data_IF_307474897225
#
_entry.id   IF_307474897225
#
_cell.length_a   1.000
_cell.length_b   1.000
_cell.length_c   1.000
_cell.angle_alpha   90.00
_cell.angle_beta   90.00
_cell.angle_gamma   90.00
#
_symmetry.space_group_name_H-M   'P 1'
#
loop_
_entity.id
_entity.type
_entity.pdbx_description
1 polymer ?
#
# COMPACT_ATOMS: atom_id res chain seq x y z
N UNK A 1 -15.50 0.70 -11.85
CA UNK A 1 -15.41 0.99 -10.49
C UNK A 1 -17.25 1.70 -10.02
N UNK A 2 -17.65 0.95 -9.09
CA UNK A 2 -18.78 1.97 -8.48
C UNK A 2 -18.48 3.44 -7.94
N UNK A 3 -19.22 3.89 -8.05
CA UNK A 3 -18.79 5.59 -8.06
C UNK A 3 -18.84 5.55 -6.77
N UNK A 4 -18.18 6.22 -6.27
CA UNK A 4 -17.59 6.87 -4.64
C UNK A 4 -17.91 8.21 -4.46
N UNK A 5 -18.59 9.07 -3.90
CA UNK A 5 -18.12 10.41 -3.84
C UNK A 5 -17.18 10.78 -3.30
N UNK A 6 -16.42 12.01 -3.54
CA UNK A 6 -15.49 12.68 -3.21
C UNK A 6 -15.76 14.04 -2.37
N UNK A 7 -14.69 14.47 -1.86
CA UNK A 7 -14.95 16.19 -1.63
C UNK A 7 -15.69 16.89 -2.07
N UNK A 8 -15.64 17.27 -3.63
CA UNK A 8 -16.22 17.76 -4.04
C UNK A 8 -18.07 17.67 -4.90
N UNK A 9 -18.41 16.12 -4.26
CA UNK A 9 -19.84 16.00 -4.17
C UNK A 9 -20.22 15.97 -2.32
N UNK A 10 -19.62 16.57 -1.71
CA UNK A 10 -20.03 16.84 -0.36
C UNK A 10 -20.29 18.16 -0.49
N UNK A 11 -21.49 18.42 0.93
CA UNK A 11 -21.67 20.23 1.15
C UNK A 11 -20.87 20.00 1.97
N UNK A 12 -19.71 20.82 2.78
CA UNK A 12 -19.13 21.31 3.48
C UNK A 12 -19.25 22.33 4.68
N UNK A 13 -19.59 23.33 3.90
CA UNK A 13 -19.76 24.91 4.04
C UNK A 13 -20.72 25.24 5.21
N UNK A 14 -19.65 25.45 7.00
CA UNK A 14 -20.11 25.78 7.74
C UNK A 14 -20.25 24.51 8.72
N UNK A 15 -19.65 23.11 8.32
CA UNK A 15 -19.90 21.77 9.15
C UNK A 15 -18.24 21.03 9.07
N UNK A 16 -18.76 20.81 10.55
CA UNK A 16 -17.78 20.19 10.86
C UNK A 16 -17.75 18.67 9.98
N UNK A 17 -16.46 18.18 9.80
CA UNK A 17 -16.27 16.92 9.05
C UNK A 17 -15.20 16.26 9.92
N UNK A 18 -15.48 15.15 9.93
CA UNK A 18 -14.79 14.09 10.44
C UNK A 18 -14.06 13.52 9.46
N UNK A 19 -12.67 13.51 9.63
CA UNK A 19 -11.84 13.20 8.21
C UNK A 19 -10.45 12.16 8.90
N UNK A 20 -11.22 10.68 8.46
CA UNK A 20 -10.45 9.66 8.77
C UNK A 20 -8.88 9.84 8.15
N UNK A 21 -7.93 9.90 9.36
CA UNK A 21 -6.48 10.13 7.98
C UNK A 21 -5.34 9.39 9.04
N UNK A 22 -4.03 8.77 8.07
CA UNK A 22 -3.38 8.18 8.62
C UNK A 22 -2.10 8.99 9.18
N UNK A 23 -2.25 9.24 10.27
CA UNK A 23 -0.96 9.54 10.90
C UNK A 23 0.23 8.88 11.65
N UNK A 24 0.23 7.21 11.19
CA UNK A 24 0.49 6.25 11.43
C UNK A 24 2.18 6.55 11.63
N UNK A 25 2.93 7.25 12.09
CA UNK A 25 4.30 7.45 11.33
C UNK A 25 5.39 6.76 12.74
N UNK A 26 6.70 6.69 12.04
CA UNK A 26 7.74 6.18 12.98
C UNK A 26 7.87 7.51 14.16
N UNK A 27 8.23 7.11 15.31
CA UNK A 27 8.51 8.07 16.23
C UNK A 27 9.66 7.41 17.23
N UNK A 28 10.70 8.16 17.22
CA UNK A 28 11.80 7.74 18.14
C UNK A 28 12.24 9.18 19.00
N UNK A 29 12.35 8.64 20.37
CA UNK A 29 12.56 9.61 21.68
C UNK A 29 11.13 10.76 21.65
N UNK A 30 9.97 10.49 21.43
CA UNK A 30 8.57 11.57 20.94
C UNK A 30 8.96 12.37 20.22
N UNK A 31 9.45 12.07 18.91
CA UNK A 31 9.96 12.70 17.86
C UNK A 31 9.36 11.82 16.27
N UNK A 32 8.89 12.64 15.67
CA UNK A 32 8.15 12.00 14.09
C UNK A 32 9.82 11.59 13.46
N UNK A 33 9.83 10.96 12.92
CA UNK A 33 11.41 10.87 11.94
C UNK A 33 11.19 10.47 10.68
N UNK A 34 10.13 10.08 10.21
CA UNK A 34 9.62 10.59 8.43
C UNK A 34 8.05 10.73 9.07
N UNK A 35 7.81 12.15 8.12
CA UNK A 35 6.73 12.72 8.42
C UNK A 35 5.38 12.62 6.77
N UNK A 36 6.28 11.53 5.88
CA UNK A 36 5.51 11.48 4.96
C UNK A 36 4.42 11.39 4.95
N UNK A 37 3.44 10.47 5.33
CA UNK A 37 2.09 10.24 6.04
C UNK A 37 1.38 11.50 6.45
N UNK A 38 2.27 12.24 7.03
CA UNK A 38 1.82 13.29 7.47
C UNK A 38 1.08 14.52 6.28
N UNK A 39 2.33 14.54 5.57
CA UNK A 39 2.42 15.56 4.58
C UNK A 39 1.22 15.28 3.37
N UNK A 40 1.34 13.84 2.96
CA UNK A 40 0.08 13.19 2.14
C UNK A 40 -1.38 13.67 2.44
N UNK A 41 -1.60 13.79 4.03
CA UNK A 41 -3.01 14.30 4.17
C UNK A 41 -3.25 16.19 4.24
N UNK A 42 -2.70 16.51 4.29
CA UNK A 42 -2.54 17.89 4.05
C UNK A 42 -3.46 18.53 3.04
N UNK A 43 -3.74 18.23 1.77
CA UNK A 43 -4.22 18.58 0.52
C UNK A 43 -5.52 18.58 1.33
N UNK A 44 -5.76 17.16 1.53
CA UNK A 44 -7.28 16.89 1.90
C UNK A 44 -7.86 17.86 2.93
N UNK A 45 -6.92 18.00 3.91
CA UNK A 45 -7.46 19.09 5.12
C UNK A 45 -7.77 20.33 4.66
N UNK A 46 -6.53 20.63 3.75
CA UNK A 46 -7.18 22.58 2.88
C UNK A 46 -8.23 22.47 2.23
N UNK A 47 -8.13 20.95 1.56
CA UNK A 47 -9.40 21.29 0.46
C UNK A 47 -10.93 21.94 1.40
N UNK A 48 -10.85 20.83 2.49
CA UNK A 48 -11.79 20.95 3.38
C UNK A 48 -12.36 22.64 3.61
N UNK A 49 -11.30 23.00 4.21
CA UNK A 49 -11.22 24.23 4.95
C UNK A 49 -11.60 25.27 3.85
N UNK A 50 -10.77 25.17 2.63
CA UNK A 50 -11.10 26.02 0.83
C UNK A 50 -12.92 25.93 1.00
N UNK A 51 -13.26 24.96 1.10
CA UNK A 51 -14.57 24.59 0.88
C UNK A 51 -15.86 24.88 1.75
N UNK A 52 -15.55 25.83 3.39
CA UNK A 52 -15.60 26.38 4.39
C UNK A 52 -15.87 24.96 5.58
N UNK A 53 -15.35 24.52 5.27
CA UNK A 53 -15.52 22.63 6.45
C UNK A 53 -15.02 23.28 7.29
N UNK A 54 -14.77 22.37 8.60
CA UNK A 54 -14.34 22.23 9.45
C UNK A 54 -13.36 20.64 9.95
N UNK A 55 -12.06 20.70 9.64
CA UNK A 55 -12.08 19.40 9.55
C UNK A 55 -11.35 19.12 11.32
N UNK A 56 -12.22 17.39 11.40
CA UNK A 56 -11.81 17.13 12.84
C UNK A 56 -11.30 15.68 12.18
N UNK A 57 -9.98 15.66 12.95
CA UNK A 57 -8.74 14.42 12.23
C UNK A 57 -9.51 13.07 13.27
N UNK A 58 -9.37 12.61 12.36
CA UNK A 58 -9.48 10.91 13.37
C UNK A 58 -8.19 10.34 12.74
N UNK A 59 -7.72 9.48 13.71
CA UNK A 59 -6.40 8.40 13.15
C UNK A 59 -6.19 7.28 14.47
N UNK A 60 -5.29 6.13 13.92
CA UNK A 60 -4.49 5.34 15.00
C UNK A 60 -3.21 5.69 15.05
N UNK A 61 -2.34 5.51 16.03
CA UNK A 61 -1.06 4.99 16.56
C UNK A 61 -0.63 4.27 17.30
N UNK A 62 0.04 3.24 16.48
CA UNK A 62 0.17 2.32 16.89
C UNK A 62 -0.63 1.44 17.11
N UNK A 63 -0.50 0.19 17.71
CA UNK A 63 -1.47 -0.93 18.66
C UNK A 63 -1.21 -0.81 19.99
N UNK A 64 -2.30 -0.05 20.47
CA UNK A 64 -2.55 0.13 22.01
C UNK A 64 -3.84 -1.22 22.42
N UNK A 65 -3.92 -1.88 21.84
CA UNK A 65 -5.03 -2.66 22.44
C UNK A 65 -5.91 -2.15 23.01
N UNK A 66 -6.80 -1.27 22.69
CA UNK A 66 -8.26 -0.86 23.31
C UNK A 66 -7.59 -0.42 25.07
N UNK A 67 -6.48 -0.11 25.18
CA UNK A 67 -6.29 0.67 26.34
C UNK A 67 -5.36 2.24 25.89
N UNK A 68 -5.55 3.59 26.91
CA UNK A 68 -4.81 4.15 26.91
C UNK A 68 -2.99 4.00 27.02
N UNK A 69 -2.30 4.25 26.57
CA UNK A 69 -0.72 3.96 26.29
C UNK A 69 0.32 5.40 26.05
N UNK A 70 0.63 5.92 26.62
CA UNK A 70 1.53 7.33 26.56
C UNK A 70 2.58 7.89 25.55
N UNK A 71 2.99 6.43 24.90
CA UNK A 71 3.74 5.84 24.10
C UNK A 71 2.91 6.14 22.64
N UNK A 72 2.12 5.81 22.46
CA UNK A 72 0.75 5.62 21.54
C UNK A 72 -0.24 6.57 21.61
N UNK A 73 0.23 8.07 22.80
CA UNK A 73 -0.63 8.94 22.25
C UNK A 73 -0.51 9.58 21.17
N UNK A 74 -1.69 10.56 20.12
CA UNK A 74 -1.56 10.96 18.90
C UNK A 74 -0.94 12.85 19.09
N UNK A 75 -0.40 12.66 20.65
CA UNK A 75 0.09 14.15 20.83
C UNK A 75 1.64 14.15 20.20
N UNK A 76 1.80 12.70 20.34
CA UNK A 76 3.13 13.32 19.45
C UNK A 76 3.34 13.13 18.23
N UNK A 77 2.40 13.16 17.51
CA UNK A 77 2.28 13.60 15.72
C UNK A 77 2.04 14.56 15.95
N UNK A 78 1.42 15.62 16.88
CA UNK A 78 0.91 16.62 17.11
C UNK A 78 2.05 17.83 16.32
N UNK A 79 3.38 18.15 16.73
CA UNK A 79 4.41 19.33 16.59
C UNK A 79 4.38 18.81 14.58
N UNK A 80 4.44 17.58 14.60
CA UNK A 80 4.43 17.12 13.00
C UNK A 80 3.44 17.85 12.11
N UNK A 81 2.47 17.63 12.88
CA UNK A 81 0.96 18.09 11.89
C UNK A 81 0.81 19.45 11.76
N UNK A 82 1.23 19.81 12.90
CA UNK A 82 0.95 21.62 13.33
C UNK A 82 2.09 22.05 12.46
N UNK A 83 3.29 22.07 12.01
CA UNK A 83 4.35 21.88 11.02
C UNK A 83 3.64 21.67 9.19
N UNK A 84 3.02 20.59 9.43
CA UNK A 84 2.60 20.42 7.96
C UNK A 84 1.67 21.22 7.45
N UNK A 85 0.87 21.05 8.78
CA UNK A 85 -0.42 21.98 8.08
C UNK A 85 0.21 24.08 8.13
N UNK A 86 1.19 24.28 8.84
CA UNK A 86 1.54 25.48 8.58
C UNK A 86 0.61 26.19 9.45
N UNK A 87 -0.28 25.70 10.69
CA UNK A 87 -1.16 26.23 11.64
C UNK A 87 -1.79 25.43 12.65
N UNK A 88 -1.82 26.21 14.04
CA UNK A 88 -1.89 25.54 15.06
C UNK A 88 -3.45 24.05 14.63
N UNK A 89 -3.49 23.32 15.81
CA UNK A 89 -4.45 22.33 15.39
C UNK A 89 -4.59 22.04 17.12
N UNK A 90 -5.99 21.77 17.44
CA UNK A 90 -6.50 21.89 18.67
C UNK A 90 -6.27 20.20 19.11
N UNK A 91 -6.18 19.92 20.14
CA UNK A 91 -6.45 18.72 20.71
C UNK A 91 -7.32 17.68 21.38
N UNK A 92 -7.80 17.00 21.17
CA UNK A 92 -8.80 16.83 22.45
C UNK A 92 -8.19 15.22 23.16
N UNK A 93 -8.43 15.06 24.20
CA UNK A 93 -7.60 14.12 25.41
C UNK A 93 -8.40 12.62 24.51
N UNK A 94 -9.56 12.86 24.60
CA UNK A 94 -10.33 11.50 24.13
C UNK A 94 -10.67 11.83 22.90
N UNK A 95 -11.55 10.68 21.89
CA UNK A 95 -11.82 10.65 20.60
C UNK A 95 -13.34 10.37 20.73
N UNK A 96 -13.97 10.73 21.96
CA UNK A 96 -15.80 10.68 22.05
C UNK A 96 -15.88 11.41 23.55
N UNK A 97 -16.90 11.76 23.42
CA UNK A 97 -17.47 11.53 25.43
C UNK A 97 -17.16 13.02 25.31
N UNK A 98 -17.67 13.63 26.51
CA UNK A 98 -17.60 15.11 26.97
C UNK A 98 -16.84 16.11 26.42
N UNK A 99 -15.95 15.41 26.31
CA UNK A 99 -14.08 16.36 25.99
C UNK A 99 -14.16 16.47 24.33
N UNK A 100 -14.73 15.76 23.64
CA UNK A 100 -14.25 15.61 22.31
C UNK A 100 -15.56 16.54 21.99
N UNK A 101 -16.11 16.10 22.76
CA UNK A 101 -17.98 17.17 21.95
C UNK A 101 -17.54 18.96 22.78
N UNK A 102 -17.07 18.93 23.94
CA UNK A 102 -16.71 20.43 24.33
C UNK A 102 -15.47 20.87 23.40
N UNK A 103 -14.72 20.28 23.12
CA UNK A 103 -13.28 20.50 21.82
C UNK A 103 -14.26 21.07 20.42
N UNK A 104 -14.85 20.06 19.63
CA UNK A 104 -15.51 20.41 18.80
C UNK A 104 -16.78 21.87 18.79
N UNK A 105 -17.57 21.37 19.73
CA UNK A 105 -17.94 22.95 20.09
C UNK A 105 -17.13 24.19 20.41
N UNK A 106 -15.97 24.42 20.38
CA UNK A 106 -15.24 25.59 20.72
C UNK A 106 -14.83 25.83 19.10
N UNK A 107 -14.82 24.88 18.17
CA UNK A 107 -14.06 24.94 16.67
C UNK A 107 -14.65 26.34 15.92
N UNK A 108 -14.00 27.03 15.21
CA UNK A 108 -14.40 28.16 14.46
C UNK A 108 -14.26 27.95 13.29
N UNK A 109 -14.30 28.26 12.16
CA UNK A 109 -14.02 28.55 10.72
C UNK A 109 -12.45 28.39 10.58
N UNK A 110 -11.91 27.33 9.83
CA UNK A 110 -10.06 27.49 9.64
C UNK A 110 -9.54 27.05 10.75
N UNK A 111 -10.04 26.46 11.86
CA UNK A 111 -9.67 25.65 12.62
C UNK A 111 -9.31 23.73 12.27
N UNK A 112 -8.59 23.46 13.11
CA UNK A 112 -8.40 21.71 12.83
C UNK A 112 -8.63 21.73 13.96
N UNK A 113 -9.03 20.28 14.95
CA UNK A 113 -8.77 19.42 15.71
C UNK A 113 -8.24 17.82 15.36
N UNK A 114 -7.48 17.67 16.10
CA UNK A 114 -7.31 16.06 16.22
C UNK A 114 -7.54 15.26 17.80
N UNK A 115 -8.52 14.86 17.52
CA UNK A 115 -8.96 13.80 17.97
C UNK A 115 -7.82 12.89 18.40
N UNK A 116 -7.77 12.12 19.83
CA UNK A 116 -6.68 11.28 20.48
C UNK A 116 -7.32 9.71 19.97
N UNK A 117 -6.04 8.90 19.69
CA UNK A 117 -6.21 7.50 19.21
C UNK A 117 -6.84 6.75 18.92
N UNK A 118 -8.03 6.51 18.23
CA UNK A 118 -9.12 5.81 17.93
C UNK A 118 -9.01 4.39 18.57
N UNK A 119 -7.64 3.64 18.41
CA UNK A 119 -7.63 2.55 18.78
C UNK A 119 -6.81 2.55 20.66
N UNK A 120 -7.05 3.68 21.06
CA UNK A 120 -7.46 3.64 22.70
C UNK A 120 -8.64 3.11 23.16
N UNK A 121 -10.06 2.78 22.20
CA UNK A 121 -11.26 2.35 22.51
C UNK A 121 -11.32 0.98 22.08
N UNK A 122 -11.62 -0.52 23.13
CA UNK A 122 -11.87 -1.63 22.37
C UNK A 122 -13.16 -1.56 21.19
N UNK A 123 -13.84 -0.86 21.31
CA UNK A 123 -15.10 -0.47 20.36
C UNK A 123 -14.26 -0.49 18.25
N UNK A 124 -13.49 0.71 18.76
CA UNK A 124 -12.66 0.67 17.06
C UNK A 124 -12.86 -0.32 16.50
N UNK A 125 -12.09 -1.32 16.58
CA UNK A 125 -11.09 -2.28 16.05
C UNK A 125 -12.30 -3.97 16.09
N UNK A 126 -13.32 -3.45 17.11
CA UNK A 126 -14.54 -4.70 16.53
C UNK A 126 -15.57 -3.65 16.00
N UNK A 127 -15.45 -2.90 15.49
CA UNK A 127 -16.07 -1.67 14.80
C UNK A 127 -17.99 -1.65 15.55
N UNK A 128 -17.72 -1.47 16.60
CA UNK A 128 -18.62 -1.61 17.89
C UNK A 128 -19.47 -0.25 16.83
N UNK A 129 -20.83 -0.98 17.06
CA UNK A 129 -22.17 0.61 17.07
C UNK A 129 -21.97 1.71 17.43
N UNK A 130 -21.69 1.21 18.73
CA UNK A 130 -22.07 2.04 20.17
C UNK A 130 -20.72 3.39 19.90
N UNK A 131 -19.66 3.06 19.66
CA UNK A 131 -18.09 3.59 19.29
C UNK A 131 -18.46 4.27 17.70
N UNK A 132 -18.95 3.57 16.86
CA UNK A 132 -19.53 4.08 15.39
C UNK A 132 -20.22 5.52 15.83
N UNK A 133 -21.27 5.51 16.28
CA UNK A 133 -22.15 6.14 16.49
C UNK A 133 -21.70 7.32 17.45
N UNK A 134 -20.77 7.13 18.39
CA UNK A 134 -20.12 8.38 19.28
C UNK A 134 -19.60 9.27 18.43
N UNK A 135 -18.73 8.75 17.35
CA UNK A 135 -17.87 9.31 16.92
C UNK A 135 -18.70 10.32 15.85
N UNK A 136 -19.96 9.32 15.28
CA UNK A 136 -21.07 10.27 14.43
C UNK A 136 -21.31 10.80 14.76
N UNK A 137 -21.82 11.34 16.41
CA UNK A 137 -21.90 12.13 16.85
C UNK A 137 -21.18 13.86 17.03
N UNK A 138 -20.14 13.57 16.63
CA UNK A 138 -18.97 14.48 16.69
C UNK A 138 -19.08 15.54 15.23
N UNK A 139 -19.55 15.12 14.16
CA UNK A 139 -19.30 15.35 12.91
C UNK A 139 -20.90 15.31 12.44
N UNK A 140 -21.08 16.80 10.67
CA UNK A 140 -21.95 16.53 9.93
C UNK A 140 -21.64 15.51 8.36
N UNK A 141 -20.52 15.47 8.46
CA UNK A 141 -20.29 14.85 6.99
C UNK A 141 -18.81 14.05 7.78
N UNK A 142 -18.81 12.59 7.02
CA UNK A 142 -17.30 12.16 6.93
C UNK A 142 -16.47 11.94 5.40
N UNK A 143 -15.36 12.39 5.45
CA UNK A 143 -14.07 11.94 4.94
C UNK A 143 -13.09 10.89 5.24
N UNK A 144 -13.23 9.82 4.05
CA UNK A 144 -12.09 8.92 4.31
C UNK A 144 -10.74 9.07 3.42
N UNK A 145 -9.81 9.42 4.07
CA UNK A 145 -8.79 9.54 3.72
C UNK A 145 -7.82 8.88 4.21
N UNK A 146 -7.53 7.64 4.44
CA UNK A 146 -6.94 6.57 5.15
C UNK A 146 -6.91 5.73 4.33
N UNK A 147 -6.69 5.28 3.39
CA UNK A 147 -6.28 4.00 2.10
C UNK A 147 -5.82 3.01 2.68
N UNK A 148 -4.51 3.12 3.61
CA UNK A 148 -4.19 1.99 4.34
C UNK A 148 -4.71 1.46 5.78
N UNK A 149 -5.79 1.88 5.78
CA UNK A 149 -6.69 1.64 6.88
C UNK A 149 -7.96 0.56 6.87
N UNK A 150 -7.95 1.01 5.52
CA UNK A 150 -9.85 0.83 4.73
C UNK A 150 -9.39 -0.80 4.38
N UNK A 151 -8.91 -1.39 4.25
CA UNK A 151 -8.90 -2.87 4.73
C UNK A 151 -9.35 -3.31 5.67
N UNK A 152 -9.72 -2.53 6.94
CA UNK A 152 -10.21 -3.03 8.35
C UNK A 152 -11.68 -2.14 8.25
N UNK A 153 -12.42 -3.50 8.76
CA UNK A 153 -13.70 -3.12 8.90
C UNK A 153 -13.58 -2.27 10.52
N UNK A 154 -13.24 -0.86 10.47
CA UNK A 154 -13.56 -0.96 12.36
C UNK A 154 -14.21 0.37 12.14
N UNK A 155 -14.25 0.85 13.37
CA UNK A 155 -15.72 2.20 13.30
C UNK A 155 -15.25 3.42 12.88
N UNK A 156 -13.97 4.03 13.03
CA UNK A 156 -13.30 5.15 12.21
C UNK A 156 -12.88 4.55 10.77
N UNK A 157 -13.31 3.68 10.08
CA UNK A 157 -12.97 3.74 9.01
C UNK A 157 -14.29 3.21 7.75
N UNK A 158 -15.19 2.13 8.76
CA UNK A 158 -16.56 1.65 8.31
C UNK A 158 -17.36 2.29 8.96
N UNK A 159 -17.73 2.30 9.96
CA UNK A 159 -19.05 2.53 11.09
C UNK A 159 -19.43 3.89 10.89
N UNK A 160 -18.30 4.97 11.09
CA UNK A 160 -19.04 5.97 10.64
C UNK A 160 -19.31 6.47 9.14
N UNK A 161 -18.82 5.58 8.23
CA UNK A 161 -19.10 6.13 7.14
C UNK A 161 -20.77 5.68 6.53
N UNK A 162 -21.03 4.49 7.51
CA UNK A 162 -22.81 4.53 7.31
C UNK A 162 -24.03 5.38 8.10
N UNK A 163 -22.91 6.21 8.97
CA UNK A 163 -24.11 6.92 9.46
C UNK A 163 -24.16 8.31 9.09
N UNK A 164 -23.06 8.89 8.75
CA UNK A 164 -23.01 10.37 7.95
C UNK A 164 -23.12 10.28 6.61
N UNK A 165 -23.50 11.44 5.90
CA UNK A 165 -22.71 11.64 4.28
C UNK A 165 -21.24 11.32 4.19
N UNK A 166 -20.99 10.51 3.77
CA UNK A 166 -19.76 10.13 3.15
C UNK A 166 -18.87 10.51 1.59
N UNK A 167 -17.78 10.46 1.93
CA UNK A 167 -16.66 10.47 0.69
C UNK A 167 -15.21 10.43 0.37
N UNK A 168 -14.65 9.95 -0.01
CA UNK A 168 -13.27 9.81 -0.09
C UNK A 168 -12.23 10.75 -0.12
N UNK A 169 -11.49 11.28 0.19
CA UNK A 169 -10.41 12.67 0.63
C UNK A 169 -9.46 12.51 -0.61
N UNK A 170 -8.39 13.27 -0.69
CA UNK A 170 -7.93 12.94 -1.99
C UNK A 170 -6.39 12.20 -2.32
N UNK A 171 -6.28 12.14 -0.85
CA UNK A 171 -5.50 10.58 -0.83
C UNK A 171 -5.98 9.61 -1.20
N UNK A 172 -6.84 9.28 -0.81
CA UNK A 172 -8.05 8.01 -0.79
C UNK A 172 -8.60 8.22 -2.93
N UNK A 173 -8.89 8.90 -2.75
CA UNK A 173 -9.56 8.87 -4.39
C UNK A 173 -7.94 8.70 -5.07
N UNK A 174 -6.77 9.34 -5.09
CA UNK A 174 -5.57 9.31 -5.62
C UNK A 174 -5.29 7.52 -5.74
N UNK A 175 -5.74 7.33 -4.25
CA UNK A 175 -4.70 5.73 -4.55
C UNK A 175 -5.86 4.79 -5.26
N UNK A 176 -7.12 5.10 -4.89
CA UNK A 176 -8.34 4.27 -5.46
C UNK A 176 -8.42 4.68 -7.36
N UNK A 177 -7.90 5.47 -7.61
CA UNK A 177 -7.97 5.78 -9.25
C UNK A 177 -6.49 4.94 -9.49
N UNK A 178 -5.53 5.49 -9.23
CA UNK A 178 -4.29 4.50 -9.42
C UNK A 178 -4.68 3.26 -9.63
N UNK A 179 -5.17 2.52 -8.63
CA UNK A 179 -5.41 0.80 -8.65
C UNK A 179 -6.30 0.82 -9.40
N UNK A 180 -7.92 1.50 -9.87
CA UNK A 180 -8.68 1.10 -11.34
C UNK A 180 -7.91 1.41 -12.48
N UNK A 181 -6.85 2.48 -12.83
CA UNK A 181 -6.41 2.29 -13.76
C UNK A 181 -5.02 1.09 -13.82
N UNK A 182 -5.00 0.47 -12.95
CA UNK A 182 -3.70 -0.39 -13.22
C UNK A 182 -4.24 -1.77 -12.78
N UNK A 183 -5.66 -2.57 -12.38
CA UNK A 183 -6.24 -3.90 -12.61
C UNK A 183 -7.56 -3.60 -12.83
N UNK A 184 -8.46 -2.58 -12.76
CA UNK A 184 -9.92 -2.14 -13.10
C UNK A 184 -9.80 -1.89 -14.27
N UNK A 185 -9.86 -1.15 -14.83
CA UNK A 185 -9.73 -0.75 -16.38
C UNK A 185 -8.56 -0.24 -16.72
N UNK A 186 -7.65 -1.28 -16.73
CA UNK A 186 -6.11 -0.70 -17.33
C UNK A 186 -6.40 -0.85 -18.78
N UNK A 187 -5.07 0.02 -19.50
CA UNK A 187 -4.42 0.11 -20.72
C UNK A 187 -3.90 -1.46 -21.01
N UNK A 188 -4.00 -2.37 -21.90
CA UNK A 188 -3.38 -3.58 -22.02
C UNK A 188 -2.72 -3.06 -23.27
N UNK A 189 -1.78 -4.23 -23.26
CA UNK A 189 -1.13 -5.35 -22.16
C UNK A 189 -0.87 -4.63 -20.67
N UNK A 190 -0.94 -5.79 -19.75
CA UNK A 190 -0.90 -5.20 -18.17
C UNK A 190 0.12 -6.64 -18.36
N UNK A 191 1.73 -5.97 -17.35
CA UNK A 191 2.44 -6.64 -17.29
C UNK A 191 2.20 -6.63 -15.23
N UNK A 192 2.50 -7.27 -14.56
CA UNK A 192 2.85 -7.67 -13.16
C UNK A 192 4.17 -8.10 -13.00
N UNK A 193 4.50 -7.28 -11.73
CA UNK A 193 6.27 -7.63 -11.23
C UNK A 193 5.53 -8.22 -10.01
N UNK A 194 5.82 -9.50 -9.74
CA UNK A 194 5.35 -9.67 -8.18
C UNK A 194 7.08 -10.82 -7.77
N UNK A 195 7.28 -10.13 -6.58
CA UNK A 195 8.85 -10.44 -5.78
C UNK A 195 8.33 -10.62 -4.27
N UNK A 196 9.35 -11.33 -3.97
CA UNK A 196 9.94 -11.60 -2.07
C UNK A 196 9.94 -13.11 -2.14
N UNK A 197 9.95 -13.35 -0.53
CA UNK A 197 10.38 -14.54 -0.23
C UNK A 197 10.09 -15.64 -0.11
N UNK A 198 8.17 -15.49 0.07
CA UNK A 198 7.71 -16.60 0.26
C UNK A 198 6.67 -16.67 -0.75
N UNK A 199 6.31 -18.20 -1.53
CA UNK A 199 4.85 -18.31 -2.22
C UNK A 199 3.85 -18.09 -1.23
N UNK A 200 3.73 -18.93 -0.29
CA UNK A 200 2.69 -19.05 0.98
C UNK A 200 1.93 -17.64 1.12
N UNK A 201 2.74 -16.83 1.13
CA UNK A 201 2.41 -15.01 1.53
C UNK A 201 1.79 -14.44 0.53
N UNK A 202 1.65 -15.49 -0.30
CA UNK A 202 1.40 -14.23 -2.14
C UNK A 202 0.11 -15.25 -3.07
N UNK A 203 -0.24 -16.28 -2.48
CA UNK A 203 -0.93 -17.25 -3.22
C UNK A 203 -2.35 -16.40 -3.98
N UNK A 204 -3.12 -15.98 -2.98
CA UNK A 204 -4.72 -15.36 -3.41
C UNK A 204 -3.95 -14.17 -4.22
N UNK A 205 -2.73 -13.23 -4.21
CA UNK A 205 -2.40 -12.67 -5.13
C UNK A 205 -2.25 -13.05 -6.76
N UNK A 206 -1.18 -14.40 -6.60
CA UNK A 206 -1.03 -14.75 -7.81
C UNK A 206 -2.26 -15.31 -8.50
N UNK A 207 -3.04 -15.65 -7.88
CA UNK A 207 -3.92 -16.51 -8.36
C UNK A 207 -5.04 -15.48 -9.07
N UNK A 208 -5.18 -14.03 -8.45
CA UNK A 208 -6.19 -13.16 -8.67
C UNK A 208 -5.35 -12.54 -10.11
N UNK A 209 -4.33 -12.08 -9.88
CA UNK A 209 -2.98 -11.63 -10.85
C UNK A 209 -3.29 -12.61 -11.96
N UNK A 210 -3.02 -13.91 -12.22
CA UNK A 210 -3.62 -14.37 -13.54
C UNK A 210 -4.41 -14.59 -14.43
N UNK A 211 -5.37 -13.88 -13.45
CA UNK A 211 -6.93 -14.05 -14.37
C UNK A 211 -7.27 -12.15 -15.03
N UNK A 212 -5.95 -11.33 -14.40
CA UNK A 212 -6.46 -9.81 -14.95
C UNK A 212 -5.36 -9.37 -15.83
N UNK A 213 -3.63 -10.25 -15.69
CA UNK A 213 -2.93 -9.51 -16.32
C UNK A 213 -2.18 -10.43 -17.52
N UNK A 214 -2.11 -9.99 -18.45
CA UNK A 214 -1.30 -10.28 -19.52
C UNK A 214 0.20 -11.11 -19.58
N UNK A 215 0.82 -10.01 -18.97
CA UNK A 215 2.11 -10.78 -18.87
C UNK A 215 2.43 -10.89 -17.06
N UNK A 216 2.82 -11.61 -16.34
CA UNK A 216 3.21 -11.58 -14.75
C UNK A 216 4.27 -12.26 -15.05
N UNK A 217 5.22 -11.63 -14.35
CA UNK A 217 6.99 -11.12 -13.89
C UNK A 217 6.67 -11.86 -12.61
N UNK A 218 7.57 -13.14 -12.30
CA UNK A 218 7.85 -13.85 -11.30
C UNK A 218 9.05 -13.74 -10.73
N UNK A 219 10.09 -12.96 -9.54
CA UNK A 219 11.12 -12.76 -8.94
C UNK A 219 11.38 -13.03 -7.51
N UNK A 220 12.53 -13.21 -7.13
CA UNK A 220 12.91 -13.33 -5.63
C UNK A 220 12.98 -14.46 -4.98
N UNK A 221 13.14 -15.16 -3.94
CA UNK A 221 13.00 -16.34 -3.14
C UNK A 221 11.85 -17.16 -4.34
N UNK A 222 10.56 -16.26 -3.83
CA UNK A 222 9.39 -17.11 -4.57
C UNK A 222 9.61 -17.41 -5.84
N UNK A 223 10.44 -16.96 -6.86
CA UNK A 223 10.64 -17.37 -7.98
C UNK A 223 11.15 -18.70 -7.95
N UNK A 224 12.07 -19.18 -6.92
CA UNK A 224 12.54 -20.88 -7.04
C UNK A 224 11.98 -21.61 -6.39
N UNK A 225 10.91 -21.46 -5.99
CA UNK A 225 9.70 -22.59 -5.59
C UNK A 225 8.82 -22.94 -7.00
N UNK A 226 8.75 -21.68 -7.85
CA UNK A 226 8.47 -22.08 -9.42
C UNK A 226 9.20 -23.04 -10.25
N UNK A 227 10.57 -22.09 -10.15
CA UNK A 227 11.57 -23.21 -10.91
C UNK A 227 11.83 -24.65 -10.21
N UNK A 228 11.47 -24.86 -9.07
CA UNK A 228 11.44 -25.85 -8.47
C UNK A 228 10.37 -27.78 -8.91
N UNK A 229 9.43 -26.48 -8.90
CA UNK A 229 8.05 -27.16 -9.79
C UNK A 229 8.40 -27.50 -10.97
N UNK A 230 9.03 -27.26 -11.61
CA UNK A 230 9.70 -26.81 -13.12
C UNK A 230 10.71 -28.02 -13.03
N UNK A 231 10.96 -28.60 -11.84
CA UNK A 231 12.44 -29.94 -12.02
C UNK A 231 13.65 -29.36 -11.93
N UNK A 232 13.64 -28.06 -11.70
CA UNK A 232 15.18 -27.19 -12.08
C UNK A 232 15.55 -27.20 -10.38
N UNK A 233 16.83 -27.52 -10.65
CA UNK A 233 18.01 -27.82 -9.30
C UNK A 233 18.07 -26.44 -8.61
N UNK A 234 17.90 -26.37 -7.66
CA UNK A 234 18.04 -24.80 -6.99
C UNK A 234 18.84 -24.63 -5.27
N UNK A 235 19.31 -26.14 -5.68
CA UNK A 235 20.54 -25.21 -4.67
C UNK A 235 20.33 -25.63 -3.10
N UNK A 236 20.93 -24.68 -2.26
CA UNK A 236 20.01 -24.27 -1.39
C UNK A 236 19.28 -23.02 -1.11
N UNK A 237 18.81 -22.74 -2.21
CA UNK A 237 18.01 -21.28 -2.45
C UNK A 237 16.62 -21.67 -1.42
N UNK A 238 16.40 -20.37 -0.84
CA UNK A 238 15.08 -20.32 -0.35
C UNK A 238 13.94 -20.58 -1.09
N UNK A 239 12.99 -21.74 -0.83
CA UNK A 239 11.99 -21.96 -1.53
C UNK A 239 10.78 -22.59 -0.47
N UNK A 240 9.52 -23.41 -0.96
CA UNK A 240 8.69 -23.88 -0.16
C UNK A 240 8.32 -24.76 -1.25
N UNK A 241 8.73 -26.16 -1.23
CA UNK A 241 8.58 -27.96 -1.53
C UNK A 241 7.34 -28.10 -1.77
N UNK A 242 6.54 -27.83 -0.46
CA UNK A 242 5.05 -28.05 -0.15
C UNK A 242 4.20 -27.28 -0.81
N UNK A 243 4.38 -26.12 -1.57
CA UNK A 243 3.72 -25.27 -2.25
C UNK A 243 4.41 -25.59 -3.69
N UNK A 244 4.98 -26.61 -4.64
CA UNK A 244 5.39 -26.88 -5.61
C UNK A 244 4.28 -27.35 -6.23
N UNK A 245 3.32 -28.23 -6.35
CA UNK A 245 1.92 -28.37 -6.62
C UNK A 245 1.41 -27.39 -7.06
N UNK A 246 1.08 -26.45 -5.93
CA UNK A 246 0.32 -25.08 -5.77
C UNK A 246 0.84 -23.92 -7.11
N UNK A 247 2.12 -24.18 -7.24
CA UNK A 247 3.01 -23.22 -8.36
C UNK A 247 2.31 -24.20 -9.54
N UNK A 248 2.72 -25.36 -9.59
CA UNK A 248 2.29 -25.76 -10.98
C UNK A 248 0.20 -25.87 -11.10
N UNK A 249 -0.39 -25.30 -10.57
CA UNK A 249 -1.37 -25.28 -11.05
C UNK A 249 -1.63 -23.34 -11.01
N UNK A 250 -0.99 -22.52 -10.12
CA UNK A 250 -1.07 -21.27 -11.00
C UNK A 250 -0.35 -21.13 -12.50
N UNK A 251 0.57 -22.02 -12.94
CA UNK A 251 1.46 -21.79 -14.17
C UNK A 251 0.35 -22.55 -15.11
N UNK A 252 -0.84 -23.83 -14.50
CA UNK A 252 -1.65 -23.92 -15.44
C UNK A 252 -3.05 -23.02 -15.53
N UNK A 253 -3.24 -22.53 -14.09
CA UNK A 253 -4.43 -21.73 -14.49
C UNK A 253 -4.04 -20.44 -15.46
N UNK A 254 -2.79 -20.05 -15.27
CA UNK A 254 -2.28 -18.76 -16.49
C UNK A 254 -2.22 -19.04 -17.72
N UNK A 255 -1.83 -20.63 -18.34
CA UNK A 255 -1.80 -21.07 -19.31
C UNK A 255 -3.62 -20.54 -20.12
N UNK A 256 -4.36 -21.15 -19.32
CA UNK A 256 -6.03 -21.13 -19.36
C UNK A 256 -6.40 -19.84 -19.78
N UNK A 257 -5.63 -18.90 -18.87
CA UNK A 257 -6.83 -17.46 -18.96
C UNK A 257 -5.63 -16.83 -19.94
N UNK A 258 -4.58 -16.65 -20.44
CA UNK A 258 -4.14 -16.70 -21.34
C UNK A 258 -3.11 -15.33 -20.96
N UNK A 259 -2.93 -15.55 -20.00
CA UNK A 259 -1.95 -15.23 -18.80
C UNK A 259 0.26 -15.95 -19.35
N UNK A 260 0.85 -14.69 -19.65
CA UNK A 260 2.37 -15.36 -19.68
C UNK A 260 2.92 -15.16 -18.73
N UNK A 261 3.91 -16.25 -17.82
CA UNK A 261 4.58 -16.45 -16.79
C UNK A 261 6.02 -16.10 -16.97
N UNK A 262 6.80 -15.71 -16.48
CA UNK A 262 7.88 -14.46 -17.16
C UNK A 262 8.65 -15.76 -15.41
N UNK A 263 9.89 -16.54 -15.70
CA UNK A 263 9.89 -16.83 -14.58
C UNK A 263 12.22 -16.30 -14.89
N UNK A 264 12.89 -16.10 -13.97
CA UNK A 264 14.18 -16.07 -13.97
C UNK A 264 14.72 -17.15 -14.96
N UNK A 265 15.74 -16.82 -16.45
CA UNK A 265 16.17 -17.49 -17.56
C UNK A 265 17.89 -17.57 -16.52
N UNK A 266 18.19 -16.40 -16.44
CA UNK A 266 19.49 -16.77 -14.90
C UNK A 266 19.80 -15.67 -14.06
N UNK A 267 20.45 -16.22 -13.29
CA UNK A 267 20.26 -16.11 -12.14
C UNK A 267 22.07 -15.68 -11.23
N UNK A 268 21.88 -15.14 -9.99
CA UNK A 268 22.93 -14.69 -9.33
C UNK A 268 22.44 -15.41 -7.92
N UNK A 269 23.97 -16.24 -8.24
CA UNK A 269 24.42 -17.21 -7.12
C UNK A 269 25.17 -16.91 -6.21
N UNK A 270 25.23 -17.17 -4.82
CA UNK A 270 26.13 -17.04 -3.69
C UNK A 270 26.34 -18.23 -2.87
N UNK A 271 27.28 -18.42 -2.18
CA UNK A 271 27.40 -19.31 -1.12
C UNK A 271 26.87 -19.11 0.60
N UNK A 272 26.50 -17.57 0.38
CA UNK A 272 26.92 -17.02 1.63
C UNK A 272 25.91 -15.36 1.45
N UNK A 273 25.38 -15.38 2.39
CA UNK A 273 24.34 -14.70 2.17
C UNK A 273 24.20 -13.41 3.19
N UNK A 274 25.73 -12.77 2.45
CA UNK A 274 26.14 -11.38 3.32
C UNK A 274 26.48 -10.18 2.06
N UNK A 275 26.34 -9.03 2.51
CA UNK A 275 26.90 -8.13 1.68
C UNK A 275 28.53 -8.00 0.82
N UNK A 276 28.58 -8.26 0.33
CA UNK A 276 29.92 -8.32 -0.91
C UNK A 276 30.42 -9.82 -1.29
N UNK A 277 29.44 -11.03 -0.62
CA UNK A 277 29.87 -11.96 -0.94
C UNK A 277 29.85 -12.11 -2.55
N UNK A 278 31.53 -13.42 -2.72
CA UNK A 278 31.68 -13.85 -3.79
C UNK A 278 29.99 -14.46 -4.56
N UNK A 279 30.16 -14.17 -5.57
CA UNK A 279 29.19 -14.66 -6.68
C UNK A 279 29.24 -14.87 -8.02
N UNK A 280 28.45 -15.67 -8.91
CA UNK A 280 28.39 -15.88 -9.65
C UNK A 280 27.35 -16.16 -10.93
N UNK A 281 27.30 -15.87 -11.80
CA UNK A 281 26.29 -15.63 -12.99
C UNK A 281 26.16 -16.94 -13.52
N UNK A 282 24.96 -17.81 -13.41
CA UNK A 282 24.93 -19.18 -14.28
C UNK A 282 23.05 -19.04 -14.76
N UNK A 283 23.02 -19.78 -15.55
CA UNK A 283 21.57 -20.41 -15.99
C UNK A 283 20.76 -20.69 -14.94
N UNK A 284 19.32 -20.50 -15.27
CA UNK A 284 18.73 -20.66 -13.91
C UNK A 284 18.26 -22.45 -14.03
N UNK A 285 18.89 -23.20 -14.55
CA UNK A 285 19.04 -24.59 -14.93
C UNK A 285 20.55 -25.32 -14.36
N UNK A 286 21.31 -24.20 -13.90
CA UNK A 286 22.55 -24.54 -13.68
C UNK A 286 23.16 -24.09 -12.18
N UNK A 287 22.14 -23.95 -11.24
CA UNK A 287 22.41 -23.59 -9.46
C UNK A 287 23.48 -24.70 -9.40
N UNK A 288 24.67 -24.39 -8.62
CA UNK A 288 25.34 -25.27 -8.18
C UNK A 288 24.49 -26.09 -6.71
N UNK A 289 24.69 -27.31 -6.14
CA UNK A 289 24.06 -27.32 -5.11
C UNK A 289 24.16 -27.00 -3.46
N UNK A 290 25.40 -26.66 -3.78
CA UNK A 290 26.03 -25.27 -2.40
C UNK A 290 26.05 -24.49 -2.46
N UNK A 291 25.40 -23.64 -3.58
CA UNK A 291 25.05 -22.15 -3.75
C UNK A 291 23.47 -22.24 -3.20
N UNK A 292 23.31 -20.72 -3.43
CA UNK A 292 21.67 -20.18 -2.90
C UNK A 292 21.40 -18.90 -4.14
N UNK A 293 20.32 -18.61 -5.15
CA UNK A 293 20.09 -17.96 -5.99
C UNK A 293 19.37 -16.68 -4.84
N UNK A 294 20.24 -15.79 -4.74
CA UNK A 294 19.81 -14.50 -4.09
C UNK A 294 19.54 -12.96 -5.31
N UNK A 295 19.98 -12.96 -6.19
CA UNK A 295 18.93 -12.26 -7.36
C UNK A 295 19.28 -12.54 -8.93
N UNK A 296 17.99 -11.96 -9.52
CA UNK A 296 17.99 -12.46 -10.52
C UNK A 296 19.08 -12.20 -12.09
N UNK A 297 19.28 -12.58 -13.20
CA UNK A 297 20.27 -12.19 -13.87
C UNK A 297 20.42 -11.02 -14.74
N UNK A 298 21.44 -10.49 -15.67
CA UNK A 298 20.80 -9.88 -16.78
C UNK A 298 20.29 -9.84 -18.01
N UNK A 299 20.40 -11.47 -18.26
CA UNK A 299 19.74 -11.86 -19.25
C UNK A 299 17.91 -11.86 -18.70
N UNK A 300 17.81 -12.08 -17.74
CA UNK A 300 16.07 -12.23 -16.99
C UNK A 300 15.78 -10.62 -17.06
N UNK A 301 16.68 -9.56 -16.60
CA UNK A 301 16.19 -7.96 -16.42
C UNK A 301 16.03 -7.71 -17.86
N UNK A 302 16.67 -7.95 -19.02
CA UNK A 302 16.51 -7.82 -20.41
C UNK A 302 15.41 -8.18 -20.71
N UNK A 303 14.75 -9.72 -20.67
CA UNK A 303 13.76 -10.06 -20.73
C UNK A 303 12.54 -9.43 -20.36
N UNK A 304 12.50 -8.75 -18.91
CA UNK A 304 11.77 -7.91 -18.36
C UNK A 304 11.96 -6.64 -18.82
N UNK A 305 13.09 -5.69 -19.68
CA UNK A 305 12.47 -4.82 -20.48
C UNK A 305 11.68 -5.35 -21.61
N UNK A 306 12.16 -5.85 -22.32
CA UNK A 306 11.36 -6.43 -23.08
C UNK A 306 9.73 -6.47 -23.26
N UNK A 307 9.62 -7.60 -22.01
CA UNK A 307 7.99 -7.12 -21.34
C UNK A 307 6.95 -5.69 -20.89
N UNK A 308 8.31 -4.90 -20.67
CA UNK A 308 7.74 -3.58 -20.37
C UNK A 308 7.64 -2.40 -21.35
N UNK A 309 8.31 -2.74 -22.48
CA UNK A 309 8.47 -2.05 -23.79
C UNK A 309 7.21 -2.39 -24.39
N UNK A 310 6.53 -3.53 -24.04
CA UNK A 310 5.12 -4.34 -24.72
C UNK A 310 4.04 -3.78 -23.92
N UNK A 311 3.97 -3.92 -22.65
CA UNK A 311 3.30 -3.48 -21.83
C UNK A 311 2.20 -1.69 -21.85
N UNK A 312 1.35 -1.90 -21.50
CA UNK A 312 1.07 -0.52 -21.16
C UNK A 312 0.34 0.11 -20.12
N UNK A 313 0.62 -0.76 -19.14
CA UNK A 313 0.06 -0.77 -18.00
C UNK A 313 1.24 -1.33 -16.77
N UNK A 314 2.07 -1.30 -16.40
CA UNK A 314 2.58 -2.55 -15.56
C UNK A 314 2.12 -1.89 -13.54
N UNK A 315 2.03 -3.07 -12.50
CA UNK A 315 2.11 -3.32 -11.41
C UNK A 315 3.25 -4.12 -10.44
N UNK A 316 3.59 -3.04 -9.62
CA UNK A 316 5.11 -3.70 -9.01
C UNK A 316 4.70 -4.11 -7.66
N UNK A 317 4.88 -5.54 -7.15
CA UNK A 317 5.12 -6.24 -5.77
C UNK A 317 6.01 -6.86 -5.52
N UNK A 318 7.18 -6.54 -4.56
CA UNK A 318 8.16 -7.18 -4.66
C UNK A 318 9.73 -7.17 -5.02
N UNK A 319 10.24 -6.78 -4.66
CA UNK A 319 11.75 -7.48 -5.35
C UNK A 319 12.09 -8.04 -6.10
N UNK A 320 13.26 -8.44 -6.96
CA UNK A 320 13.33 -9.51 -8.21
C UNK A 320 14.58 -10.10 -7.29
N UNK A 321 14.98 -9.63 -6.62
CA UNK A 321 16.51 -10.30 -5.75
C UNK A 321 16.07 -9.66 -4.16
N UNK A 322 17.13 -10.49 -2.96
CA UNK A 322 17.63 -9.82 -2.00
C UNK A 322 18.27 -8.22 -1.90
N UNK A 323 17.47 -7.10 -2.24
CA UNK A 323 17.36 -5.95 -2.82
C UNK A 323 18.23 -4.80 -1.50
N UNK A 324 18.18 -5.81 0.29
CA UNK A 324 18.90 -4.92 1.31
C UNK A 324 20.39 -5.19 1.19
N UNK A 325 21.19 -6.45 0.64
CA UNK A 325 22.16 -6.70 0.43
C UNK A 325 22.96 -6.69 -0.60
N UNK A 326 24.08 -6.01 -0.63
CA UNK A 326 24.77 -5.40 -2.08
C UNK A 326 25.66 -6.68 -2.76
N UNK A 327 25.80 -6.86 -3.66
CA UNK A 327 25.36 -6.06 -4.89
C UNK A 327 24.25 -7.09 -5.47
N UNK A 328 23.16 -7.95 -4.52
CA UNK A 328 22.34 -8.44 -5.06
C UNK A 328 20.57 -7.81 -5.40
N UNK A 329 20.87 -6.33 -5.20
CA UNK A 329 20.14 -5.78 -5.64
C UNK A 329 19.99 -5.20 -7.02
N UNK A 330 21.01 -5.60 -8.16
CA UNK A 330 20.93 -5.24 -9.34
C UNK A 330 19.92 -5.26 -10.11
N UNK A 331 19.56 -6.79 -9.82
CA UNK A 331 18.09 -6.99 -10.75
C UNK A 331 16.92 -5.89 -10.83
N UNK A 332 16.23 -5.49 -9.02
CA UNK A 332 15.74 -4.61 -9.41
C UNK A 332 15.82 -3.47 -9.63
N UNK A 333 16.70 -3.19 -9.22
CA UNK A 333 17.65 -1.28 -9.70
C UNK A 333 17.42 -1.26 -11.19
N UNK A 334 17.90 -2.32 -11.90
CA UNK A 334 17.72 -2.63 -13.41
C UNK A 334 16.64 -2.43 -13.79
N UNK A 335 15.83 -3.06 -13.76
CA UNK A 335 14.35 -3.32 -13.91
C UNK A 335 13.74 -2.24 -13.56
N UNK A 336 13.33 -1.49 -12.34
CA UNK A 336 13.10 -0.28 -11.74
C UNK A 336 13.35 1.20 -12.34
N UNK A 337 14.75 1.05 -12.94
CA UNK A 337 15.56 1.52 -14.09
C UNK A 337 14.61 1.67 -15.00
N UNK A 338 13.96 0.61 -15.68
CA UNK A 338 13.87 0.46 -17.08
C UNK A 338 12.13 0.85 -16.71
N UNK A 339 11.54 0.45 -16.20
CA UNK A 339 10.26 0.68 -15.49
C UNK A 339 10.04 2.39 -15.63
N UNK A 340 11.01 3.33 -14.92
CA UNK A 340 11.06 4.57 -14.88
C UNK A 340 10.85 5.32 -16.00
N UNK A 341 12.05 4.71 -16.61
CA UNK A 341 11.89 4.90 -18.40
C UNK A 341 11.31 5.56 -19.04
N UNK A 342 10.44 4.09 -19.50
CA UNK A 342 9.08 3.97 -19.82
C UNK A 342 7.66 5.15 -19.20
N UNK A 343 7.60 4.84 -17.88
CA UNK A 343 6.42 5.79 -17.40
C UNK A 343 7.25 7.31 -18.14
N UNK A 344 8.21 7.85 -17.75
CA UNK A 344 8.81 9.34 -18.11
C UNK A 344 8.45 9.77 -19.65
N UNK A 345 8.56 8.48 -20.36
CA UNK A 345 8.30 8.99 -21.62
C UNK A 345 6.64 8.78 -22.34
N UNK A 346 6.20 8.45 -21.41
CA UNK A 346 5.01 8.10 -21.38
C UNK A 346 4.35 7.05 -22.11
N UNK A 347 4.84 5.78 -22.03
CA UNK A 347 4.43 4.47 -22.73
C UNK A 347 4.04 3.99 -21.51
N UNK A 348 4.27 4.27 -20.68
CA UNK A 348 3.90 3.26 -18.99
C UNK A 348 3.24 3.72 -17.73
N UNK A 349 1.74 3.55 -17.71
CA UNK A 349 1.49 3.48 -16.89
C UNK A 349 2.23 2.61 -15.79
N UNK A 350 2.69 3.25 -14.33
CA UNK A 350 3.30 1.98 -13.83
C UNK A 350 2.79 2.62 -12.54
N UNK A 351 2.15 1.27 -11.82
CA UNK A 351 1.95 1.60 -10.28
C UNK A 351 2.43 0.38 -9.37
N UNK A 352 3.01 1.17 -8.07
CA UNK A 352 3.74 0.36 -7.52
C UNK A 352 3.36 0.34 -6.00
N UNK A 353 3.56 -0.67 -5.07
CA UNK A 353 2.81 -1.09 -3.84
C UNK A 353 3.77 -2.09 -2.86
N UNK A 354 3.84 -1.84 -1.41
CA UNK A 354 4.35 -2.80 -0.47
C UNK A 354 5.73 -2.23 -0.02
N UNK A 355 5.58 -2.05 1.23
CA UNK A 355 7.13 -1.76 1.86
C UNK A 355 8.15 -1.37 1.58
N UNK A 356 8.43 -3.19 1.04
CA UNK A 356 9.88 -3.43 -0.03
C UNK A 356 10.24 -2.86 -1.05
N UNK A 357 8.62 -2.69 -1.83
CA UNK A 357 8.83 -2.30 -3.20
C UNK A 357 8.95 -0.66 -3.13
N UNK A 358 8.63 -0.12 -2.07
CA UNK A 358 8.93 1.07 -2.26
C UNK A 358 10.50 1.49 -1.62
N UNK A 359 10.73 0.73 -1.24
CA UNK A 359 12.23 1.14 -0.75
C UNK A 359 12.88 0.50 -1.40
N UNK A 360 13.22 -0.13 -2.11
CA UNK A 360 13.65 -0.82 -3.47
C UNK A 360 13.53 0.28 -4.72
N UNK A 361 12.58 0.94 -4.78
CA UNK A 361 12.36 1.86 -5.46
C UNK A 361 12.93 3.17 -5.49
N UNK A 362 12.74 3.69 -4.17
CA UNK A 362 13.86 4.58 -3.38
C UNK A 362 15.67 4.41 -3.42
N UNK A 363 15.11 3.52 -3.07
CA UNK A 363 16.99 2.93 -3.24
C UNK A 363 17.68 3.14 -4.85
N UNK A 364 16.88 2.82 -5.81
CA UNK A 364 17.10 2.46 -7.02
C UNK A 364 17.03 3.75 -7.56
N UNK A 365 16.72 4.92 -7.01
CA UNK A 365 16.51 6.55 -7.23
C UNK A 365 15.42 6.67 -8.39
N UNK A 366 14.09 5.89 -8.34
CA UNK A 366 13.22 6.02 -9.41
C UNK A 366 11.57 6.38 -8.92
N UNK A 367 12.09 6.70 -7.66
CA UNK A 367 10.62 6.54 -6.85
C UNK A 367 9.73 7.58 -7.47
N UNK A 368 10.25 8.88 -7.64
CA UNK A 368 9.64 9.66 -8.42
C UNK A 368 9.31 9.99 -9.72
N UNK A 369 9.32 8.64 -10.61
CA UNK A 369 9.35 8.62 -12.21
C UNK A 369 8.52 7.86 -12.58
N UNK A 370 7.47 6.90 -11.33
CA UNK A 370 6.38 6.16 -11.44
C UNK A 370 5.48 6.78 -11.13
N UNK A 371 4.04 6.06 -12.21
CA UNK A 371 2.85 7.26 -12.28
C UNK A 371 2.40 7.21 -10.99
N UNK A 372 2.28 6.05 -10.26
CA UNK A 372 1.84 5.98 -9.13
C UNK A 372 2.53 5.08 -8.07
N UNK A 373 2.80 5.78 -6.44
CA UNK A 373 3.78 4.55 -5.47
C UNK A 373 2.64 4.55 -4.26
N UNK A 374 1.70 3.82 -4.06
CA UNK A 374 1.10 3.42 -2.88
C UNK A 374 1.75 3.20 -1.45
N UNK A 375 1.70 4.35 -1.38
CA UNK A 375 1.91 4.05 0.77
C UNK A 375 0.70 2.92 1.61
N UNK A 376 -0.07 2.04 1.39
CA UNK A 376 -0.65 1.81 1.95
C UNK A 376 -0.77 0.60 2.12
N UNK A 377 0.54 0.13 1.70
CA UNK A 377 1.04 -1.28 2.36
C UNK A 377 0.23 -2.11 2.15
N UNK A 378 -0.51 -2.72 3.04
CA UNK A 378 -1.32 -3.83 3.12
C UNK A 378 -3.10 -3.90 2.61
N UNK A 379 -3.62 -2.88 2.45
CA UNK A 379 -4.76 -2.44 1.94
C UNK A 379 -4.46 -2.23 0.10
N UNK A 380 -3.34 -2.27 -0.06
CA UNK A 380 -3.02 -2.05 -1.51
C UNK A 380 -2.91 -3.48 -2.12
N UNK A 381 -1.87 -4.59 -1.40
CA UNK A 381 -2.14 -5.89 -1.65
C UNK A 381 -3.54 -6.33 -1.30
N UNK A 382 -4.08 -6.80 -0.39
CA UNK A 382 -5.43 -7.04 -0.20
C UNK A 382 -6.42 -7.34 -1.87
N UNK A 383 -6.66 -4.97 -1.71
CA UNK A 383 -6.95 -4.79 -3.20
C UNK A 383 -6.44 -5.99 -4.68
N UNK A 384 -5.03 -5.61 -4.39
CA UNK A 384 -4.51 -6.58 -5.61
C UNK A 384 -4.81 -8.17 -5.60
N UNK A 385 -5.02 -8.63 -4.60
CA UNK A 385 -5.84 -10.31 -4.17
C UNK A 385 -7.00 -10.05 -4.58
N UNK A 386 -7.89 -9.35 -5.02
CA UNK A 386 -9.39 -8.84 -5.59
C UNK A 386 -9.84 -9.02 -4.39
N UNK A 387 -9.79 -8.73 -3.06
CA UNK A 387 -10.79 -8.39 -1.89
C UNK A 387 -11.77 -6.90 -1.63
N UNK A 388 -12.72 -6.99 -1.46
CA UNK A 388 -13.44 -5.96 -1.12
C UNK A 388 -12.78 -5.45 0.47
N UNK A 389 -12.71 -4.11 -0.07
CA UNK A 389 -11.99 -3.11 1.14
C UNK A 389 -13.28 -2.46 1.96
N UNK A 390 -13.26 -3.30 3.09
CA UNK A 390 -14.15 -2.32 3.94
C UNK A 390 -14.72 -1.01 4.17
N UNK A 391 -13.79 -0.33 3.85
CA UNK A 391 -13.71 1.15 4.64
C UNK A 391 -13.70 2.02 2.78
N UNK A 392 -13.70 0.88 1.42
CA UNK A 392 -14.32 1.94 0.60
C UNK A 392 -15.01 1.17 0.29
N UNK A 393 -16.15 0.03 0.56
CA UNK A 393 -17.10 -0.49 0.08
C UNK A 393 -18.33 0.65 1.02
N UNK A 394 -18.05 1.03 2.48
CA UNK A 394 -18.90 1.81 3.00
C UNK A 394 -18.95 3.40 2.00
N UNK A 395 -17.72 3.48 1.90
CA UNK A 395 -17.81 4.97 0.91
C UNK A 395 -18.85 4.99 -0.44
N UNK A 396 -18.62 3.79 -1.29
CA UNK A 396 -19.43 3.41 -2.45
C UNK A 396 -20.99 3.31 -2.45
N UNK A 397 -21.51 2.51 -0.54
CA UNK A 397 -22.79 2.28 0.17
C UNK A 397 -23.21 3.54 0.07
N UNK A 398 -22.40 4.78 0.80
CA UNK A 398 -23.00 5.78 1.66
C UNK A 398 -24.03 6.64 1.22
N UNK A 399 -24.57 7.21 1.84
CA UNK A 399 -25.75 8.64 1.50
C UNK A 399 -25.65 9.87 0.97
N UNK A 400 -26.08 10.17 0.28
CA UNK A 400 -25.94 11.77 -0.03
C UNK A 400 -26.10 12.59 0.63
#
# INVERSE_FOLDING_TARGET
MPRFHTIDDLDLDGKVVLTRVDVNVPVEDGRVTDATRIEKIVPTIKAIQAKGGIPVLMAHFGRPKGQPVEAMSLRQVLPALEAALGQPVAFAEHAIGGDAKRAVAALQPGNVLLLENTRFYPGEEANDPTFSASLAALGQVYVNDAFSAAHRAHSSTEGVARLLPAGAGLLMEAELNALNAALGEPERPVAAVVGGAKVSTKLELLGNLVEKVDHLIIGGGMANTFLLAKGVEIGKSLAEPDMADTARDILTKAAETGCQIHLPVDVVVAREFREDAPHELVPAEACPPDAMIVDAGPQTVEAIRGVFAAARTLIWNGPLGAFEIRPFDAATNAAAQAAAELTREGKLVSVAGGGDTVAALNKAGVAQDFTFISTAGGAFLEWMEGKDLPGVAALIDSKR
#
